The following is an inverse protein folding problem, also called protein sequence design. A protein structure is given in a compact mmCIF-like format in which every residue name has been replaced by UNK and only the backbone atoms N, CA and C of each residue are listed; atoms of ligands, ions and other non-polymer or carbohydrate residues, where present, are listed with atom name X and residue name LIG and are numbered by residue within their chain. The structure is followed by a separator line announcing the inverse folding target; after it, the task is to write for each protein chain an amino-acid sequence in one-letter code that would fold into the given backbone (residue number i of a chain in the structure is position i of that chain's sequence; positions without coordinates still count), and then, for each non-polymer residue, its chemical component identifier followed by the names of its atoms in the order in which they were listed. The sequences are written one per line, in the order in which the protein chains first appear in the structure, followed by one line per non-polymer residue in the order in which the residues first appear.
data_IF_925577428595
#
_entry.id   IF_925577428595
#
_cell.length_a   1.000
_cell.length_b   1.000
_cell.length_c   1.000
_cell.angle_alpha   90.00
_cell.angle_beta   90.00
_cell.angle_gamma   90.00
#
_symmetry.space_group_name_H-M   'P 1'
#
loop_
_entity.id
_entity.type
_entity.pdbx_description
1 polymer ?
#
# COMPACT_ATOMS: atom_id res chain seq x y z
N UNK A 1 -3.29 19.09 -2.27
CA UNK A 1 -2.44 20.16 -0.90
C UNK A 1 -1.49 19.38 -0.36
N UNK A 2 -0.13 19.91 -0.19
CA UNK A 2 0.93 18.67 0.44
C UNK A 2 1.22 19.40 2.00
N UNK A 3 1.52 18.30 3.00
CA UNK A 3 1.12 18.90 4.73
C UNK A 3 2.72 17.99 4.79
N UNK A 4 3.92 18.11 3.98
CA UNK A 4 4.99 17.80 3.93
C UNK A 4 5.67 18.37 5.02
N UNK A 5 6.32 17.31 6.64
CA UNK A 5 6.84 17.87 7.65
C UNK A 5 5.84 18.45 8.57
N UNK A 6 4.77 18.37 8.58
CA UNK A 6 3.90 18.80 9.78
C UNK A 6 3.55 17.91 11.50
N UNK A 7 3.56 18.55 12.45
CA UNK A 7 3.53 17.82 13.73
C UNK A 7 2.16 17.63 13.83
N UNK A 8 1.10 16.86 12.56
CA UNK A 8 0.10 16.63 12.98
C UNK A 8 -0.10 14.76 13.04
N UNK A 9 -0.76 14.60 14.27
CA UNK A 9 -0.74 13.62 14.75
C UNK A 9 -1.82 12.72 14.49
N UNK A 10 -2.93 13.29 14.31
CA UNK A 10 -4.49 12.98 14.18
C UNK A 10 -4.98 13.44 13.11
N UNK A 11 -5.59 12.97 11.23
CA UNK A 11 -6.59 13.64 10.40
C UNK A 11 -7.93 13.13 11.59
N UNK A 12 -8.58 14.20 11.41
CA UNK A 12 -10.01 14.37 11.58
C UNK A 12 -10.94 15.03 11.40
N UNK A 13 -12.34 14.69 10.87
CA UNK A 13 -13.43 15.12 10.54
C UNK A 13 -13.69 14.42 9.30
N UNK A 14 -14.58 15.50 8.31
CA UNK A 14 -15.06 14.75 7.03
C UNK A 14 -14.60 16.27 6.39
N UNK A 15 -13.53 16.55 6.15
CA UNK A 15 -13.14 17.50 5.14
C UNK A 15 -14.26 17.76 3.91
N UNK A 16 -15.06 18.33 3.23
CA UNK A 16 -15.15 18.41 2.00
C UNK A 16 -14.27 19.02 1.24
N UNK A 17 -13.44 18.30 0.81
CA UNK A 17 -12.55 18.57 -0.34
C UNK A 17 -12.68 17.50 -1.91
N UNK A 18 -14.06 18.03 -2.43
CA UNK A 18 -14.68 16.87 -3.56
C UNK A 18 -13.53 17.45 -4.90
N UNK A 19 -13.17 18.68 -4.65
CA UNK A 19 -12.13 18.32 -5.82
C UNK A 19 -10.59 17.82 -6.26
N UNK A 20 -10.58 17.75 -5.17
CA UNK A 20 -8.58 17.27 -4.61
C UNK A 20 -8.48 15.78 -4.82
N UNK A 21 -7.46 15.88 -5.76
CA UNK A 21 -6.75 15.02 -6.47
C UNK A 21 -5.73 14.86 -6.02
N UNK A 22 -4.74 15.08 -5.13
CA UNK A 22 -3.79 14.74 -4.36
C UNK A 22 -3.38 15.22 -2.85
N UNK A 23 -3.47 14.39 -2.21
CA UNK A 23 -3.23 14.53 -0.74
C UNK A 23 -1.36 13.48 -0.45
N UNK A 24 -0.98 14.68 -0.16
CA UNK A 24 0.90 14.55 0.10
C UNK A 24 0.57 14.67 1.36
N UNK A 25 0.78 13.65 2.46
CA UNK A 25 1.29 13.71 3.91
C UNK A 25 2.66 12.73 4.13
N UNK A 26 3.57 13.30 3.86
CA UNK A 26 4.91 12.71 4.05
C UNK A 26 5.28 13.16 5.19
N UNK A 27 6.13 12.17 6.26
CA UNK A 27 7.97 12.52 6.72
C UNK A 27 7.00 13.27 8.06
N UNK A 28 5.89 12.57 8.38
CA UNK A 28 5.49 13.21 9.56
C UNK A 28 5.30 12.62 10.84
N UNK A 29 4.33 13.42 11.81
CA UNK A 29 4.26 12.24 13.21
C UNK A 29 2.61 11.69 13.53
N UNK A 30 2.11 11.24 11.70
CA UNK A 30 0.60 10.86 11.95
C UNK A 30 0.45 9.21 12.57
N UNK A 31 -0.15 9.68 13.53
CA UNK A 31 -0.88 8.39 14.45
C UNK A 31 -1.87 7.74 13.92
N UNK A 32 -2.62 8.67 13.82
CA UNK A 32 -4.36 7.94 13.37
C UNK A 32 -5.35 8.83 12.46
N UNK A 33 -5.71 8.40 11.41
CA UNK A 33 -6.59 8.87 10.57
C UNK A 33 -8.43 8.60 11.18
N UNK A 34 -9.19 9.02 10.77
CA UNK A 34 -10.64 8.58 11.68
C UNK A 34 -11.41 8.29 10.39
N UNK A 35 -12.44 7.70 10.16
CA UNK A 35 -13.01 6.73 8.94
C UNK A 35 -13.57 7.98 8.41
N UNK A 36 -13.70 8.81 8.34
CA UNK A 36 -15.07 9.68 7.93
C UNK A 36 -13.89 10.29 7.36
N UNK A 37 -12.46 10.59 7.36
CA UNK A 37 -11.53 11.60 7.07
C UNK A 37 -11.58 11.76 5.48
N UNK A 38 -11.83 10.68 4.90
CA UNK A 38 -11.58 10.48 2.90
C UNK A 38 -13.08 10.57 2.54
N UNK A 39 -14.08 10.53 3.59
CA UNK A 39 -15.43 10.39 2.47
C UNK A 39 -16.09 11.21 1.31
N UNK A 40 -15.20 12.59 1.92
CA UNK A 40 -15.50 13.71 0.89
C UNK A 40 -14.40 14.50 -0.11
N UNK A 41 -13.94 12.74 -0.64
CA UNK A 41 -12.57 12.93 -1.49
C UNK A 41 -12.89 12.49 -2.81
N UNK A 42 -14.05 12.34 -3.13
CA UNK A 42 -14.42 11.11 -4.75
C UNK A 42 -13.31 11.08 -5.98
N UNK A 43 -12.41 12.69 -5.74
CA UNK A 43 -11.30 12.50 -7.34
C UNK A 43 -10.29 12.44 -6.56
N UNK A 44 -10.04 11.93 -5.50
CA UNK A 44 -8.43 11.83 -5.09
C UNK A 44 -8.20 10.91 -5.85
N UNK A 45 -6.82 11.09 -6.46
CA UNK A 45 -5.90 10.04 -7.37
C UNK A 45 -4.81 9.27 -6.71
N UNK A 46 -3.74 10.31 -5.94
CA UNK A 46 -3.01 10.18 -5.63
C UNK A 46 -2.97 10.19 -3.70
N UNK A 47 -2.74 9.91 -3.16
CA UNK A 47 -2.48 9.75 -1.87
C UNK A 47 -1.25 9.03 -1.30
N UNK A 48 -0.52 9.93 -0.65
CA UNK A 48 0.97 9.40 -0.22
C UNK A 48 0.71 9.66 1.68
N UNK A 49 0.87 8.76 2.16
CA UNK A 49 1.08 8.74 4.00
C UNK A 49 2.59 8.18 4.25
N UNK A 50 3.33 7.99 3.20
CA UNK A 50 4.80 7.56 3.52
C UNK A 50 5.16 8.01 4.98
N UNK A 51 6.62 7.33 5.27
CA UNK A 51 7.57 8.34 6.48
C UNK A 51 6.36 8.82 7.58
N UNK A 52 5.51 8.02 7.60
CA UNK A 52 5.22 8.00 9.26
C UNK A 52 5.08 6.94 9.99
N UNK A 53 6.10 6.30 10.80
CA UNK A 53 6.36 5.58 11.27
C UNK A 53 5.31 4.74 12.81
N UNK A 54 4.96 6.00 12.92
CA UNK A 54 3.67 5.40 13.77
C UNK A 54 2.16 5.30 13.26
N UNK A 55 2.06 5.67 12.37
CA UNK A 55 0.57 5.28 11.27
C UNK A 55 0.97 3.85 11.13
N UNK A 56 -0.19 2.91 12.11
CA UNK A 56 -0.50 1.32 12.28
C UNK A 56 -1.32 1.03 12.33
N UNK A 57 -2.37 1.45 11.17
CA UNK A 57 -3.59 1.52 10.53
C UNK A 57 -4.11 2.54 9.09
N UNK A 58 -4.69 2.16 8.73
CA UNK A 58 -5.04 3.10 7.37
C UNK A 58 -6.48 2.72 7.96
N UNK A 59 -7.59 3.43 7.98
CA UNK A 59 -8.96 3.17 8.35
C UNK A 59 -9.56 2.99 7.07
N UNK A 60 -10.68 2.03 7.49
CA UNK A 60 -11.63 1.27 6.16
C UNK A 60 -12.30 2.46 4.93
N UNK A 61 -12.59 3.82 5.83
CA UNK A 61 -12.99 4.77 5.04
C UNK A 61 -11.91 5.43 3.76
N UNK A 62 -10.90 4.77 3.45
CA UNK A 62 -9.94 4.74 2.38
C UNK A 62 -10.41 4.30 1.05
N UNK A 63 -11.67 2.80 1.15
CA UNK A 63 -12.33 2.59 0.29
C UNK A 63 -13.42 3.68 -0.57
N UNK A 64 -13.39 4.87 -0.14
CA UNK A 64 -13.93 5.85 -0.10
C UNK A 64 -13.72 7.11 -1.47
N UNK A 65 -12.25 6.26 -1.77
CA UNK A 65 -11.19 6.92 -2.64
C UNK A 65 -11.13 6.31 -4.03
N UNK A 66 -12.80 5.69 -4.59
CA UNK A 66 -12.95 5.18 -5.99
C UNK A 66 -12.05 6.15 -7.10
N UNK A 67 -11.44 6.98 -6.99
CA UNK A 67 -10.74 7.21 -8.14
C UNK A 67 -9.23 7.18 -8.00
N UNK A 68 -8.69 6.44 -7.11
CA UNK A 68 -7.51 6.66 -6.34
C UNK A 68 -6.96 5.71 -7.34
N UNK A 69 -5.19 6.12 -7.83
CA UNK A 69 -4.54 5.37 -8.30
C UNK A 69 -3.02 5.05 -8.05
N UNK A 70 -2.89 5.89 -6.88
CA UNK A 70 -1.50 5.78 -6.51
C UNK A 70 -1.86 5.82 -4.80
N UNK A 71 -1.34 5.08 -4.15
CA UNK A 71 -1.47 4.63 -2.78
C UNK A 71 -0.02 4.56 -2.25
N UNK A 72 0.86 5.47 -1.67
CA UNK A 72 1.94 5.37 -0.83
C UNK A 72 1.85 5.04 0.44
N UNK A 73 2.43 4.14 1.24
CA UNK A 73 2.67 3.96 2.66
C UNK A 73 3.77 3.23 2.94
N UNK A 74 4.89 3.32 1.87
CA UNK A 74 6.09 3.04 2.45
C UNK A 74 6.61 3.72 3.77
N UNK A 75 7.38 2.86 4.70
CA UNK A 75 8.16 4.11 5.59
C UNK A 75 6.96 3.86 6.54
N UNK A 76 5.64 3.20 7.19
CA UNK A 76 4.84 3.41 8.08
C UNK A 76 5.03 2.13 8.81
N UNK A 77 3.87 2.00 9.80
CA UNK A 77 3.94 1.21 10.91
C UNK A 77 2.79 0.23 10.41
N UNK A 78 2.11 0.33 9.48
CA UNK A 78 0.70 -0.54 8.99
C UNK A 78 1.07 -2.11 9.51
N UNK A 79 0.20 -2.33 9.99
CA UNK A 79 0.37 -4.08 10.65
C UNK A 79 -0.78 -4.90 9.34
N UNK A 80 -1.65 -4.16 8.99
CA UNK A 80 -2.67 -5.23 7.65
C UNK A 80 -3.00 -4.15 7.01
N UNK A 81 -3.41 -4.46 5.78
CA UNK A 81 -4.61 -3.63 4.62
C UNK A 81 -5.32 -3.91 5.19
N UNK A 82 -6.08 -2.49 4.92
CA UNK A 82 -7.42 -2.31 4.96
C UNK A 82 -8.47 -2.72 4.42
N UNK A 83 -9.18 -3.29 4.98
CA UNK A 83 -10.40 -4.27 4.75
C UNK A 83 -11.19 -3.49 3.19
N UNK A 84 -10.69 -2.12 3.17
CA UNK A 84 -11.88 -1.54 2.25
C UNK A 84 -10.60 -1.67 0.93
N UNK A 85 -9.59 -2.00 0.73
CA UNK A 85 -8.58 -2.08 -0.01
C UNK A 85 -8.90 -2.32 -1.19
N UNK A 86 -9.83 -3.41 -1.34
CA UNK A 86 -10.19 -4.37 -2.49
C UNK A 86 -11.77 -3.40 -3.33
N UNK A 87 -12.19 -2.26 -2.51
CA UNK A 87 -12.53 -1.52 -3.52
C UNK A 87 -12.03 -0.39 -4.21
N UNK A 88 -10.86 0.04 -4.33
CA UNK A 88 -9.84 0.39 -5.27
C UNK A 88 -9.45 -0.04 -6.58
N UNK A 89 -10.72 -0.52 -7.14
CA UNK A 89 -10.45 -0.60 -8.41
C UNK A 89 -10.13 -0.09 -9.19
N UNK A 90 -9.26 1.42 -9.56
CA UNK A 90 -8.56 2.10 -10.06
C UNK A 90 -7.31 1.95 -9.76
N UNK A 91 -6.96 1.34 -8.62
CA UNK A 91 -5.78 1.33 -7.82
C UNK A 91 -4.55 0.77 -8.70
N UNK A 92 -3.63 1.63 -9.67
CA UNK A 92 -2.93 1.10 -10.76
C UNK A 92 -0.61 0.93 -9.68
N UNK A 93 -0.65 1.50 -8.66
CA UNK A 93 0.53 1.85 -7.62
C UNK A 93 0.39 1.35 -6.27
N UNK A 94 0.56 0.39 -6.28
CA UNK A 94 0.77 0.28 -4.62
C UNK A 94 2.04 0.40 -3.73
N UNK A 95 2.50 0.81 -2.81
CA UNK A 95 4.24 1.00 -2.17
C UNK A 95 3.64 0.54 -1.07
N UNK A 96 4.07 -0.45 -0.34
CA UNK A 96 4.47 -0.70 0.85
C UNK A 96 5.80 -1.11 1.17
N UNK A 97 6.69 -0.85 0.78
CA UNK A 97 8.03 -0.80 1.33
C UNK A 97 8.40 -0.10 2.20
N UNK A 98 9.33 -1.00 3.12
CA UNK A 98 9.84 -1.14 4.62
C UNK A 98 8.37 -0.72 5.73
N UNK A 99 7.75 -1.63 4.88
CA UNK A 99 6.69 -1.66 6.50
C UNK A 99 6.50 -2.77 6.95
N UNK A 100 7.77 -2.71 7.85
CA UNK A 100 8.40 -3.68 9.24
C UNK A 100 7.55 -4.52 9.87
N UNK A 101 6.24 -4.28 10.30
CA UNK A 101 5.54 -4.47 11.12
C UNK A 101 3.78 -5.23 9.99
N UNK A 102 3.92 -4.83 8.85
CA UNK A 102 2.73 -5.79 7.96
C UNK A 102 3.25 -6.88 8.34
N UNK A 103 1.74 -8.07 8.54
CA UNK A 103 2.37 -9.05 8.70
C UNK A 103 1.43 -9.87 7.82
N UNK A 104 1.02 -9.47 7.00
CA UNK A 104 0.54 -10.30 5.74
C UNK A 104 -0.04 -9.31 4.51
N UNK A 105 -0.09 -9.50 3.25
CA UNK A 105 -0.85 -9.07 2.21
C UNK A 105 -2.08 -9.61 1.76
N UNK A 106 -2.92 -10.68 2.81
CA UNK A 106 -4.08 -10.94 2.01
C UNK A 106 -5.36 -9.86 1.67
N UNK A 107 -5.49 -10.91 0.98
CA UNK A 107 -6.31 -9.89 0.08
C UNK A 107 -6.36 -8.60 -1.18
N UNK A 108 -5.16 -8.78 -1.36
CA UNK A 108 -3.70 -7.49 -2.39
C UNK A 108 -4.90 -8.31 -3.95
N UNK A 109 -5.04 -9.89 -4.19
CA UNK A 109 -5.70 -10.61 -5.18
C UNK A 109 -6.40 -9.66 -5.78
N UNK A 110 -7.59 -8.85 -4.94
CA UNK A 110 -8.55 -8.42 -4.90
C UNK A 110 -8.50 -6.24 -6.15
N UNK A 111 -7.24 -6.48 -6.32
CA UNK A 111 -6.45 -5.39 -6.64
C UNK A 111 -5.91 -5.75 -7.92
N UNK A 112 -7.16 -5.43 -8.99
CA UNK A 112 -7.43 -6.25 -10.53
C UNK A 112 -6.35 -5.52 -11.32
N UNK A 113 -6.48 -4.19 -11.30
CA UNK A 113 -5.94 -3.34 -11.88
C UNK A 113 -4.24 -2.54 -11.53
N UNK A 114 -3.58 -3.29 -10.46
CA UNK A 114 -2.40 -2.96 -9.73
C UNK A 114 -1.57 -3.74 -11.11
N UNK A 115 -0.85 -2.58 -11.85
CA UNK A 115 0.99 -2.59 -12.18
C UNK A 115 1.86 -2.55 -11.67
N UNK A 116 1.93 -1.73 -10.60
CA UNK A 116 3.00 -1.62 -9.68
C UNK A 116 3.13 -2.21 -8.35
N UNK A 117 3.62 -2.82 -7.73
CA UNK A 117 3.30 -3.05 -6.38
C UNK A 117 5.05 -3.18 -6.01
N UNK A 118 5.27 -2.08 -4.93
CA UNK A 118 6.88 -2.60 -3.72
C UNK A 118 6.57 -3.50 -2.87
N UNK A 119 7.00 -4.16 -2.22
CA UNK A 119 7.02 -5.28 -1.08
C UNK A 119 8.71 -5.02 -0.64
N UNK A 120 9.44 -4.08 -1.03
CA UNK A 120 10.80 -4.62 -0.59
C UNK A 120 10.83 -3.92 0.98
N UNK A 121 11.72 -4.80 2.07
CA UNK A 121 11.63 -4.39 3.35
C UNK A 121 10.58 -4.81 4.27
N UNK A 122 9.26 -5.30 3.35
CA UNK A 122 7.99 -5.86 4.29
C UNK A 122 8.03 -6.95 5.32
N UNK A 123 7.54 -6.74 5.87
CA UNK A 123 7.82 -7.27 7.31
C UNK A 123 7.17 -8.65 7.49
N UNK A 124 6.28 -9.39 6.29
CA UNK A 124 5.78 -10.58 6.63
C UNK A 124 6.50 -11.57 6.17
N UNK A 125 6.51 -12.71 6.68
CA UNK A 125 7.35 -14.09 6.18
C UNK A 125 6.56 -14.74 4.91
N UNK A 126 7.74 -14.65 3.79
CA UNK A 126 7.80 -15.04 3.00
C UNK A 126 7.12 -16.48 2.80
N UNK A 127 5.68 -17.09 2.30
CA UNK A 127 4.87 -18.26 2.35
C UNK A 127 4.55 -18.37 0.64
N UNK A 128 3.64 -19.82 0.94
CA UNK A 128 3.12 -20.30 -0.56
C UNK A 128 1.65 -19.59 -0.48
N UNK A 129 0.87 -19.16 0.02
CA UNK A 129 0.10 -18.26 0.53
C UNK A 129 0.34 -16.54 -0.36
N UNK A 130 1.36 -15.70 0.16
CA UNK A 130 2.07 -14.60 -0.56
C UNK A 130 1.78 -14.86 -2.00
N UNK A 131 2.68 -15.76 -2.57
CA UNK A 131 2.83 -16.60 -3.73
C UNK A 131 1.44 -16.32 -4.60
N UNK A 132 0.67 -17.40 -4.36
CA UNK A 132 -0.31 -17.26 -4.89
C UNK A 132 -1.58 -16.30 -4.93
N UNK A 133 -1.63 -14.82 -4.03
CA UNK A 133 -2.17 -14.04 -3.85
C UNK A 133 -1.16 -13.00 -4.83
N UNK A 134 -0.29 -12.87 -4.74
CA UNK A 134 0.44 -12.24 -6.09
C UNK A 134 0.46 -12.71 -7.27
N UNK A 135 -0.28 -14.05 -7.33
CA UNK A 135 -0.38 -14.80 -8.82
C UNK A 135 -1.52 -14.75 -9.38
N UNK A 136 -2.42 -14.04 -8.69
CA UNK A 136 -3.55 -13.79 -9.19
C UNK A 136 -3.68 -12.31 -9.87
N UNK A 137 -2.24 -11.65 -9.37
CA UNK A 137 -2.15 -10.19 -10.01
C UNK A 137 -1.85 -9.93 -11.72
N UNK A 138 -2.86 -10.59 -12.65
CA UNK A 138 -2.43 -10.86 -14.07
C UNK A 138 -2.04 -9.77 -14.76
N UNK A 139 -2.33 -8.37 -13.85
CA UNK A 139 -1.55 -6.94 -14.53
C UNK A 139 -0.51 -6.22 -14.25
N UNK A 140 0.44 -6.78 -13.19
CA UNK A 140 1.44 -6.87 -12.39
C UNK A 140 2.87 -6.84 -13.53
N UNK A 141 3.51 -5.81 -13.64
CA UNK A 141 4.24 -5.43 -14.71
C UNK A 141 5.46 -4.96 -13.71
N UNK A 142 5.87 -4.61 -12.20
CA UNK A 142 6.88 -4.06 -12.01
C UNK A 142 6.50 -4.67 -10.32
N UNK A 143 7.06 -5.73 -10.08
CA UNK A 143 7.36 -6.04 -8.47
C UNK A 143 8.59 -5.85 -7.66
N UNK A 144 8.50 -5.46 -6.80
CA UNK A 144 9.74 -4.80 -5.92
C UNK A 144 9.41 -5.80 -4.75
N UNK A 145 10.97 -6.42 -4.64
CA UNK A 145 10.80 -7.72 -3.77
C UNK A 145 11.97 -7.60 -2.87
N UNK A 146 12.58 -7.97 -1.28
CA UNK A 146 13.56 -8.07 -0.72
C UNK A 146 13.14 -9.34 -0.36
N UNK A 147 14.23 -10.42 -0.21
CA UNK A 147 13.85 -11.83 0.34
C UNK A 147 15.37 -12.50 0.45
N UNK A 148 15.45 -12.24 1.82
CA UNK A 148 16.95 -12.53 2.37
C UNK A 148 16.43 -14.12 3.26
N UNK A 149 16.29 -14.85 2.54
CA UNK A 149 16.11 -16.29 3.40
C UNK A 149 15.88 -16.94 2.24
N UNK A 150 16.78 -18.40 1.67
CA UNK A 150 17.01 -19.30 0.81
C UNK A 150 15.37 -20.08 0.14
N UNK A 151 14.81 -20.74 1.39
CA UNK A 151 13.43 -21.38 1.06
C UNK A 151 12.43 -20.38 0.54
N UNK A 152 12.36 -19.06 1.09
CA UNK A 152 11.70 -17.94 0.54
C UNK A 152 11.87 -17.86 -0.61
N UNK A 153 12.79 -17.69 -1.07
CA UNK A 153 13.40 -17.61 -2.73
C UNK A 153 12.97 -18.65 -3.79
N UNK A 154 13.39 -19.79 -3.32
CA UNK A 154 13.10 -21.19 -4.14
C UNK A 154 11.63 -21.00 -4.14
N UNK A 155 10.91 -21.03 -3.13
CA UNK A 155 9.23 -20.62 -3.15
C UNK A 155 8.87 -19.45 -4.66
N UNK A 156 9.68 -18.32 -4.15
CA UNK A 156 9.58 -17.58 -5.45
C UNK A 156 9.78 -17.28 -6.71
N UNK A 157 11.22 -18.26 -6.66
CA UNK A 157 11.81 -18.48 -8.05
C UNK A 157 10.83 -20.00 -9.16
N UNK A 158 10.16 -20.27 -7.93
CA UNK A 158 8.90 -21.02 -8.98
C UNK A 158 8.40 -20.46 -9.55
N UNK A 159 7.46 -19.23 -9.49
CA UNK A 159 7.11 -18.87 -10.26
C UNK A 159 7.49 -17.93 -11.44
N UNK A 160 7.38 -18.29 -12.79
CA UNK A 160 7.85 -17.64 -13.71
C UNK A 160 7.07 -16.21 -14.17
N UNK A 161 6.04 -15.68 -13.74
CA UNK A 161 5.50 -14.92 -13.96
C UNK A 161 6.27 -13.89 -12.90
N UNK A 162 6.25 -14.23 -11.58
CA UNK A 162 6.89 -13.27 -10.34
C UNK A 162 7.93 -12.99 -10.71
N UNK A 163 9.20 -14.07 -10.96
CA UNK A 163 10.08 -13.59 -11.54
C UNK A 163 10.19 -12.37 -12.95
N UNK A 164 9.62 -12.48 -13.85
CA UNK A 164 9.36 -11.50 -14.92
C UNK A 164 9.09 -10.40 -15.00
N UNK A 165 7.95 -10.16 -13.83
CA UNK A 165 7.78 -9.01 -13.81
C UNK A 165 8.33 -8.04 -12.54
N UNK A 166 9.33 -9.16 -11.78
CA UNK A 166 10.58 -8.34 -10.75
C UNK A 166 11.67 -7.68 -11.43
N UNK A 167 11.46 -6.29 -10.96
CA UNK A 167 12.73 -5.46 -11.26
C UNK A 167 14.01 -5.02 -10.24
N UNK A 168 13.61 -5.32 -8.96
CA UNK A 168 14.57 -5.24 -8.29
C UNK A 168 14.41 -6.72 -7.41
N UNK A 169 15.73 -7.10 -6.65
CA UNK A 169 15.72 -8.43 -6.18
C UNK A 169 16.69 -7.61 -5.08
N UNK A 170 16.24 -7.50 -3.74
CA UNK A 170 17.37 -7.27 -2.39
C UNK A 170 18.55 -7.93 -2.01
N UNK A 171 19.62 -8.26 -1.97
CA UNK A 171 20.25 -9.04 -1.39
C UNK A 171 20.89 -8.46 -0.15
#
# INVERSE_FOLDING_TARGET
MSLMKNKIRNLAGSPECLELTTFLMQRGELVNISSEFFKSMPKLQVLDLSFNEHLTKVPDGVSDLVSLKYLNLSDTGIRHLPKGLQELKKLIHLDLGYTLQLSSIAGISNLHNLMILNLAGSGFSWDRGIVEELETLEHLEILTIEIDCPPHLELFFSSLRLTSCTRFLGS
#
